data_IF_521416643742
#
_entry.id   IF_521416643742
#
_cell.length_a   1.000
_cell.length_b   1.000
_cell.length_c   1.000
_cell.angle_alpha   90.00
_cell.angle_beta   90.00
_cell.angle_gamma   90.00
#
_symmetry.space_group_name_H-M   'P 1'
#
loop_
_entity.id
_entity.type
_entity.pdbx_description
1 polymer ?
#
# COMPACT_ATOMS: atom_id res chain seq x y z
N UNK A 1 39.97 -38.00 -12.48
CA UNK A 1 38.89 -38.33 -11.73
C UNK A 1 39.09 -37.34 -10.51
N UNK A 2 40.12 -36.60 -10.32
CA UNK A 2 40.06 -35.48 -8.88
C UNK A 2 39.40 -34.60 -9.56
N UNK A 3 39.30 -34.10 -10.00
CA UNK A 3 37.93 -32.60 -10.67
C UNK A 3 36.89 -33.04 -10.70
N UNK A 4 36.18 -34.64 -11.17
CA UNK A 4 35.12 -35.08 -11.04
C UNK A 4 34.96 -35.09 -9.19
N UNK A 5 35.28 -35.63 -8.52
CA UNK A 5 35.50 -35.53 -6.99
C UNK A 5 34.83 -34.44 -6.67
N UNK A 6 36.03 -33.24 -6.94
CA UNK A 6 35.63 -31.80 -6.19
C UNK A 6 34.17 -31.45 -6.59
N UNK A 7 33.76 -31.43 -8.16
CA UNK A 7 32.47 -30.78 -8.35
C UNK A 7 31.27 -31.70 -7.74
N UNK A 8 31.80 -32.89 -7.60
CA UNK A 8 30.79 -33.66 -6.69
C UNK A 8 30.14 -33.07 -5.15
N UNK A 9 31.27 -32.68 -4.55
CA UNK A 9 31.43 -32.35 -3.08
C UNK A 9 31.16 -31.16 -3.05
N UNK A 10 30.95 -29.98 -3.89
CA UNK A 10 30.44 -28.66 -3.77
C UNK A 10 29.39 -28.36 -4.43
N UNK A 11 28.50 -29.84 -5.01
CA UNK A 11 26.88 -29.96 -5.83
C UNK A 11 26.68 -30.45 -3.76
N UNK A 12 27.17 -31.09 -3.36
CA UNK A 12 26.53 -31.88 -2.37
C UNK A 12 26.56 -30.79 -1.15
N UNK A 13 27.09 -29.45 -1.05
CA UNK A 13 28.01 -28.71 -0.16
C UNK A 13 26.63 -28.03 -0.16
N UNK A 14 26.24 -27.07 -1.74
CA UNK A 14 25.61 -26.53 -1.92
C UNK A 14 24.01 -26.72 -2.03
N UNK A 15 23.80 -28.32 -1.61
CA UNK A 15 22.58 -28.75 -1.62
C UNK A 15 22.16 -28.66 -0.59
N UNK A 16 23.19 -29.31 0.21
CA UNK A 16 22.98 -28.83 2.00
C UNK A 16 22.67 -27.48 2.41
N UNK A 17 23.44 -26.71 1.93
CA UNK A 17 22.94 -25.14 2.24
C UNK A 17 21.86 -24.86 1.71
N UNK A 18 21.44 -25.71 0.74
CA UNK A 18 20.18 -24.95 0.17
C UNK A 18 18.89 -25.58 0.83
N UNK A 19 18.98 -26.73 1.09
CA UNK A 19 18.30 -27.34 1.96
C UNK A 19 17.98 -26.51 3.50
N UNK A 20 18.78 -26.06 3.87
CA UNK A 20 18.74 -25.97 5.24
C UNK A 20 17.91 -23.90 5.11
N UNK A 21 18.70 -23.55 4.09
CA UNK A 21 18.04 -22.07 3.66
C UNK A 21 16.49 -22.59 3.27
N UNK A 22 15.72 -23.10 2.57
CA UNK A 22 14.60 -23.62 2.54
C UNK A 22 13.75 -23.97 3.39
N UNK A 23 14.52 -25.13 4.65
CA UNK A 23 13.89 -24.68 5.98
C UNK A 23 14.00 -24.12 6.85
N UNK A 24 14.64 -22.46 6.93
CA UNK A 24 14.27 -21.83 7.88
C UNK A 24 13.32 -20.77 6.91
N UNK A 25 13.34 -20.57 5.45
CA UNK A 25 12.09 -20.21 4.97
C UNK A 25 11.13 -20.64 5.27
N UNK A 26 10.91 -22.12 5.26
CA UNK A 26 9.61 -22.72 5.95
C UNK A 26 9.24 -22.07 7.15
N UNK A 27 10.03 -22.38 8.20
CA UNK A 27 9.70 -22.08 9.43
C UNK A 27 9.41 -20.56 9.68
N UNK A 28 9.63 -19.46 8.43
CA UNK A 28 8.86 -18.09 9.04
C UNK A 28 7.77 -17.98 8.85
N UNK A 29 7.11 -16.94 9.77
CA UNK A 29 5.37 -16.80 9.84
C UNK A 29 5.47 -15.87 9.10
N UNK A 30 5.41 -15.87 7.48
CA UNK A 30 4.95 -15.19 6.12
C UNK A 30 3.97 -16.16 5.48
N UNK A 31 3.29 -15.10 4.76
CA UNK A 31 2.25 -16.15 3.78
C UNK A 31 3.21 -17.06 2.89
N UNK A 32 1.99 -18.32 3.04
CA UNK A 32 2.61 -19.14 1.50
C UNK A 32 3.02 -18.39 0.53
N UNK A 33 2.47 -17.74 0.05
CA UNK A 33 2.68 -16.81 -1.13
C UNK A 33 4.08 -16.00 -1.44
N UNK A 34 4.45 -15.90 -0.33
CA UNK A 34 5.94 -15.22 -0.07
C UNK A 34 6.85 -16.06 -0.02
N UNK A 35 6.92 -16.62 0.42
CA UNK A 35 7.17 -18.49 0.42
C UNK A 35 7.74 -19.34 -0.49
N UNK A 36 6.67 -19.51 -1.16
CA UNK A 36 6.65 -20.40 -1.92
C UNK A 36 7.55 -20.30 -3.24
N UNK A 37 7.73 -19.40 -3.78
CA UNK A 37 8.77 -18.54 -4.97
C UNK A 37 10.03 -19.25 -4.71
N UNK A 38 10.29 -18.58 -3.45
CA UNK A 38 11.88 -18.39 -3.23
C UNK A 38 12.12 -20.55 -2.70
N UNK A 39 11.16 -20.84 -2.37
CA UNK A 39 11.24 -22.71 -1.77
C UNK A 39 11.70 -23.15 -3.29
N UNK A 40 10.54 -22.88 -4.54
CA UNK A 40 10.76 -23.49 -5.64
C UNK A 40 12.04 -23.49 -6.42
N UNK A 41 12.35 -21.88 -6.14
CA UNK A 41 13.51 -21.42 -7.18
C UNK A 41 14.84 -21.62 -6.45
N UNK A 42 15.40 -22.30 -4.96
CA UNK A 42 16.48 -22.12 -4.27
C UNK A 42 16.61 -23.62 -4.75
N UNK A 43 15.16 -24.70 -4.50
CA UNK A 43 15.38 -26.13 -4.84
C UNK A 43 15.55 -26.27 -5.86
N UNK A 44 14.95 -26.12 -6.95
CA UNK A 44 14.98 -26.51 -8.66
C UNK A 44 16.59 -26.19 -9.39
N UNK A 45 16.91 -24.95 -8.66
CA UNK A 45 18.50 -24.32 -8.93
C UNK A 45 19.16 -23.99 -7.62
N UNK A 46 19.80 -24.68 -7.01
CA UNK A 46 20.80 -24.58 -5.26
C UNK A 46 21.42 -22.97 -5.45
N UNK A 47 22.25 -23.17 -6.47
CA UNK A 47 23.35 -21.73 -6.80
C UNK A 47 22.67 -20.25 -6.84
N UNK A 48 21.83 -20.58 -7.67
CA UNK A 48 21.35 -19.54 -8.32
C UNK A 48 20.32 -18.87 -7.72
N UNK A 49 19.55 -19.79 -6.87
CA UNK A 49 18.11 -19.48 -6.10
C UNK A 49 18.93 -18.87 -4.64
N UNK A 50 19.81 -19.57 -4.42
CA UNK A 50 20.81 -19.03 -2.99
C UNK A 50 21.37 -17.48 -3.41
N UNK A 51 21.88 -17.16 -4.42
CA UNK A 51 22.38 -16.39 -4.62
C UNK A 51 21.31 -14.98 -4.87
N UNK A 52 20.41 -15.01 -5.69
CA UNK A 52 18.97 -14.51 -5.98
C UNK A 52 18.90 -14.22 -4.59
N UNK A 53 18.23 -15.17 -3.51
CA UNK A 53 17.69 -14.89 -2.34
C UNK A 53 18.18 -13.87 -0.98
N UNK A 54 19.57 -14.36 -1.40
CA UNK A 54 20.51 -13.45 -0.65
C UNK A 54 20.41 -11.81 -0.51
N UNK A 55 20.28 -11.62 -2.38
CA UNK A 55 19.95 -10.36 -2.96
C UNK A 55 18.64 -9.66 -2.77
N UNK A 56 17.76 -10.57 -3.13
CA UNK A 56 15.92 -9.76 -3.17
C UNK A 56 15.42 -10.74 -2.09
N UNK A 57 15.26 -11.76 -1.31
CA UNK A 57 14.52 -12.47 -0.05
C UNK A 57 15.09 -12.12 1.09
N UNK A 58 16.07 -11.30 1.61
CA UNK A 58 16.76 -10.70 2.84
C UNK A 58 15.87 -9.33 2.10
N UNK A 59 15.15 -8.96 3.19
CA UNK A 59 14.23 -7.28 3.20
C UNK A 59 15.96 -6.77 3.67
N UNK A 60 17.06 -6.38 2.69
CA UNK A 60 18.11 -5.50 3.58
C UNK A 60 17.28 -4.02 2.74
N UNK A 61 17.11 -4.13 2.09
CA UNK A 61 15.89 -3.00 1.24
C UNK A 61 15.05 -2.61 2.07
N UNK A 62 14.14 -3.47 2.75
CA UNK A 62 12.79 -2.55 3.02
C UNK A 62 13.24 -2.77 4.84
N UNK A 63 14.47 -2.57 5.28
CA UNK A 63 14.47 -2.19 6.94
C UNK A 63 14.71 -0.69 7.13
N UNK A 64 15.06 -0.11 6.06
CA UNK A 64 14.86 1.33 6.16
C UNK A 64 13.41 1.92 5.72
N UNK A 65 13.19 1.79 4.94
CA UNK A 65 11.77 1.78 4.32
C UNK A 65 10.97 1.62 5.45
N UNK A 66 10.68 0.45 6.40
CA UNK A 66 10.09 -0.10 7.34
C UNK A 66 10.26 0.63 8.82
N UNK A 67 11.36 1.25 8.87
CA UNK A 67 11.56 1.86 9.80
C UNK A 67 11.23 3.30 9.61
N UNK A 68 10.96 3.94 8.27
CA UNK A 68 10.36 5.17 8.42
C UNK A 68 9.20 5.45 8.50
N UNK A 69 8.60 3.72 7.96
CA UNK A 69 7.30 3.68 7.92
C UNK A 69 6.40 3.64 9.37
N UNK A 70 7.55 2.91 10.22
CA UNK A 70 6.63 2.66 11.87
C UNK A 70 7.17 4.20 12.76
N UNK A 71 8.11 5.01 12.04
CA UNK A 71 8.06 6.76 13.11
C UNK A 71 6.72 7.52 12.27
N UNK A 72 6.57 7.08 10.73
CA UNK A 72 5.18 7.52 10.74
C UNK A 72 4.63 7.21 11.35
N UNK A 73 3.87 5.77 11.10
CA UNK A 73 2.78 5.43 11.99
C UNK A 73 2.57 6.20 13.06
N UNK A 74 3.68 5.54 13.91
CA UNK A 74 4.00 5.97 15.38
C UNK A 74 3.08 7.38 15.54
N UNK A 75 4.06 8.70 14.82
CA UNK A 75 3.39 9.92 14.72
C UNK A 75 2.02 10.22 14.61
N UNK A 76 1.60 9.29 13.70
CA UNK A 76 -0.31 9.81 13.19
C UNK A 76 -1.19 9.22 14.62
N UNK A 77 -0.73 7.67 14.92
CA UNK A 77 -1.25 7.32 15.66
C UNK A 77 -1.54 7.88 16.75
N UNK A 78 -0.31 8.47 17.76
CA UNK A 78 -0.87 9.33 18.00
C UNK A 78 -1.71 10.73 18.71
N UNK A 79 -2.10 11.20 16.94
CA UNK A 79 -3.02 11.96 17.19
C UNK A 79 -4.67 11.48 17.24
N UNK A 80 -4.54 9.76 16.60
CA UNK A 80 -5.87 9.30 16.64
C UNK A 80 -6.47 8.92 18.15
N UNK A 81 -7.38 9.51 18.52
CA UNK A 81 -8.02 9.01 20.17
C UNK A 81 -8.91 8.54 20.08
N UNK A 82 -9.30 7.26 20.37
CA UNK A 82 -10.26 6.80 20.54
C UNK A 82 -10.73 7.36 21.63
N UNK A 83 -12.29 7.23 21.23
CA UNK A 83 -13.56 7.91 21.86
C UNK A 83 -13.88 6.29 22.55
N UNK A 84 -13.72 5.66 24.07
CA UNK A 84 -14.51 4.75 24.42
C UNK A 84 -16.05 4.47 24.24
N UNK A 85 -16.42 5.92 24.53
CA UNK A 85 -18.14 5.80 24.89
C UNK A 85 -18.66 5.25 23.73
N UNK A 86 -17.91 5.74 22.36
CA UNK A 86 -18.73 5.05 20.72
C UNK A 86 -18.56 3.87 21.04
N UNK A 87 -17.74 2.60 21.26
CA UNK A 87 -17.30 1.30 21.66
C UNK A 87 -18.78 1.15 22.61
N UNK A 88 -18.64 1.73 23.82
CA UNK A 88 -19.88 1.53 24.86
C UNK A 88 -21.50 1.41 24.37
N UNK A 89 -21.65 2.49 23.56
CA UNK A 89 -22.59 2.92 23.00
C UNK A 89 -23.27 1.47 21.92
N UNK A 90 -22.09 0.98 21.43
CA UNK A 90 -22.32 0.05 20.03
C UNK A 90 -22.41 -0.99 21.28
N UNK A 91 -21.68 -1.42 21.90
CA UNK A 91 -21.88 -2.50 23.01
C UNK A 91 -23.21 -2.72 23.42
N UNK A 92 -24.08 -1.55 23.73
CA UNK A 92 -25.35 -1.61 24.19
C UNK A 92 -26.49 -2.47 23.65
N UNK A 93 -26.05 -1.95 22.06
CA UNK A 93 -27.04 -2.47 20.77
C UNK A 93 -26.50 -3.83 20.50
N UNK A 94 -25.36 -3.83 20.03
CA UNK A 94 -24.60 -5.08 19.49
C UNK A 94 -23.22 -5.20 20.00
N UNK A 95 -22.93 -6.50 20.82
CA UNK A 95 -21.98 -6.81 21.51
C UNK A 95 -21.06 -7.91 20.75
N UNK A 96 -21.25 -8.46 19.57
CA UNK A 96 -20.87 -8.83 17.93
C UNK A 96 -19.77 -7.56 17.32
N UNK A 97 -20.64 -6.67 17.15
CA UNK A 97 -20.13 -5.07 16.26
C UNK A 97 -19.22 -4.67 17.45
N UNK A 98 -19.34 -4.47 18.84
CA UNK A 98 -18.42 -3.76 19.40
C UNK A 98 -17.40 -5.00 19.72
N UNK A 99 -16.60 -6.04 19.72
CA UNK A 99 -15.95 -6.69 19.85
C UNK A 99 -15.03 -6.48 18.59
N UNK A 100 -15.66 -6.44 17.33
CA UNK A 100 -15.04 -5.87 16.06
C UNK A 100 -14.53 -4.38 16.51
N UNK A 101 -14.91 -3.63 16.67
CA UNK A 101 -14.54 -2.27 17.26
C UNK A 101 -13.48 -2.39 18.49
N UNK A 102 -13.19 -3.08 18.86
CA UNK A 102 -12.68 -3.06 19.75
C UNK A 102 -11.08 -4.02 19.66
N UNK A 103 -11.66 -4.94 18.74
CA UNK A 103 -10.63 -5.96 17.75
C UNK A 103 -9.80 -4.78 16.73
N UNK A 104 -10.08 -3.63 16.43
CA UNK A 104 -9.39 -2.49 14.78
C UNK A 104 -8.56 -1.69 15.75
N UNK A 105 -9.64 -1.29 16.62
CA UNK A 105 -8.84 -0.54 17.32
C UNK A 105 -7.79 -0.33 18.30
N UNK A 106 -7.53 -1.50 18.64
CA UNK A 106 -6.55 -2.49 19.46
C UNK A 106 -5.40 -2.97 18.74
N UNK A 107 -5.94 -3.41 17.85
CA UNK A 107 -4.81 -4.06 16.71
C UNK A 107 -4.40 -3.97 15.82
N UNK A 108 -5.25 -2.77 14.94
CA UNK A 108 -5.01 -1.61 14.18
C UNK A 108 -4.57 -0.81 13.96
N UNK A 109 -5.00 -0.42 16.22
CA UNK A 109 -4.84 1.24 15.90
C UNK A 109 -5.70 2.45 15.37
N UNK A 110 -6.51 2.06 14.34
CA UNK A 110 -7.44 3.11 14.15
C UNK A 110 -8.91 3.45 14.54
N UNK A 111 -9.40 4.36 15.73
CA UNK A 111 -10.37 4.57 16.23
C UNK A 111 -11.67 4.24 15.25
N UNK A 112 -12.41 4.39 16.20
CA UNK A 112 -14.34 3.94 16.10
C UNK A 112 -14.59 5.33 16.18
N UNK A 113 -15.41 6.18 15.00
CA UNK A 113 -15.86 7.19 14.78
C UNK A 113 -17.60 7.21 14.90
N UNK A 114 -18.36 8.09 15.53
CA UNK A 114 -19.66 8.53 15.40
C UNK A 114 -20.08 9.09 14.78
N UNK A 115 -21.10 9.48 14.37
CA UNK A 115 -21.65 11.15 13.57
C UNK A 115 -21.04 10.98 11.96
N UNK A 116 -20.93 9.66 11.49
CA UNK A 116 -20.55 9.25 10.08
C UNK A 116 -21.64 9.06 9.05
N UNK A 117 -22.06 9.90 7.99
CA UNK A 117 -22.81 10.19 7.03
C UNK A 117 -22.37 9.17 5.97
N UNK A 118 -23.12 8.43 5.52
CA UNK A 118 -22.95 7.21 4.61
C UNK A 118 -23.32 7.27 3.45
N UNK A 119 -23.39 7.53 2.48
CA UNK A 119 -23.77 7.40 1.11
C UNK A 119 -23.14 5.94 0.30
N UNK A 120 -24.62 5.29 -0.21
CA UNK A 120 -23.73 3.38 -0.91
C UNK A 120 -24.07 4.64 -2.56
N UNK A 121 -23.83 3.96 -3.56
CA UNK A 121 -23.38 3.99 -4.73
C UNK A 121 -23.61 2.92 -5.34
N UNK A 122 -24.96 2.60 -6.21
CA UNK A 122 -24.87 1.27 -6.77
C UNK A 122 -23.73 0.79 -8.06
N UNK A 123 -23.28 1.81 -9.04
CA UNK A 123 -22.48 1.44 -9.74
C UNK A 123 -21.17 2.56 -9.69
N UNK A 124 -20.29 2.60 -10.12
CA UNK A 124 -19.05 2.81 -10.40
C UNK A 124 -18.95 4.74 -10.72
N UNK A 125 -19.94 4.63 -11.83
CA UNK A 125 -20.74 5.62 -12.61
C UNK A 125 -21.55 6.75 -11.68
N UNK A 126 -22.05 6.43 -11.09
CA UNK A 126 -22.78 7.21 -10.33
C UNK A 126 -22.22 7.52 -9.04
N UNK A 127 -21.32 7.36 -9.12
CA UNK A 127 -20.73 7.26 -7.95
C UNK A 127 -19.64 8.47 -7.94
N UNK A 128 -18.90 8.50 -9.73
CA UNK A 128 -18.03 9.04 -10.10
C UNK A 128 -18.95 10.65 -10.68
N UNK A 129 -20.24 10.54 -10.75
CA UNK A 129 -21.27 11.62 -11.14
C UNK A 129 -21.14 12.79 -10.38
N UNK A 130 -21.53 11.62 -9.26
CA UNK A 130 -21.65 12.45 -7.79
C UNK A 130 -20.46 12.91 -7.17
N UNK A 131 -19.36 12.16 -7.30
CA UNK A 131 -17.93 12.74 -7.24
C UNK A 131 -17.60 14.44 -7.34
N UNK A 132 -17.87 14.14 -9.01
CA UNK A 132 -17.60 15.29 -9.58
C UNK A 132 -18.56 16.46 -9.34
N UNK A 133 -19.85 16.75 -8.75
CA UNK A 133 -20.29 17.42 -7.81
C UNK A 133 -20.02 17.60 -6.97
N UNK A 134 -19.53 17.53 -6.20
CA UNK A 134 -18.80 17.15 -4.61
C UNK A 134 -17.41 17.98 -5.33
N UNK A 135 -16.95 18.27 -5.59
CA UNK A 135 -15.55 18.72 -6.29
C UNK A 135 -15.91 20.11 -6.27
N UNK A 136 -16.71 19.72 -7.37
CA UNK A 136 -16.94 21.71 -7.55
C UNK A 136 -17.79 22.30 -6.45
N UNK A 137 -18.31 21.61 -5.43
CA UNK A 137 -18.36 22.48 -4.11
C UNK A 137 -17.43 22.91 -3.49
N UNK A 138 -15.86 22.21 -3.79
CA UNK A 138 -15.11 22.30 -2.67
C UNK A 138 -14.53 23.76 -2.69
N UNK A 139 -14.57 24.60 -1.50
CA UNK A 139 -13.78 25.93 -1.35
C UNK A 139 -12.43 25.99 -0.70
N UNK A 140 -11.99 25.11 0.08
CA UNK A 140 -10.80 25.41 1.00
C UNK A 140 -10.05 24.42 0.55
N UNK A 141 -10.04 23.34 0.23
CA UNK A 141 -9.16 21.89 -0.39
C UNK A 141 -9.49 20.51 -0.66
N UNK A 142 -8.95 20.13 -1.72
CA UNK A 142 -9.58 18.82 -2.20
C UNK A 142 -8.22 17.52 -1.96
N UNK A 143 -8.51 16.99 -1.16
CA UNK A 143 -7.37 15.90 -1.46
C UNK A 143 -7.98 14.67 -1.67
N UNK A 144 -7.08 13.85 -2.74
CA UNK A 144 -7.74 12.80 -3.34
C UNK A 144 -6.35 11.56 -3.07
N UNK A 145 -7.06 10.10 -2.89
CA UNK A 145 -6.07 9.01 -2.47
C UNK A 145 -6.52 8.25 -3.68
N UNK A 146 -5.21 7.77 -5.00
CA UNK A 146 -5.84 6.56 -5.94
C UNK A 146 -4.97 5.59 -5.62
N UNK A 147 -4.78 4.37 -5.97
CA UNK A 147 -3.50 3.11 -5.82
C UNK A 147 -3.27 3.41 -7.70
N UNK A 148 -4.11 3.64 -8.18
CA UNK A 148 -3.64 4.21 -9.64
C UNK A 148 -4.77 4.98 -10.58
N UNK A 149 -3.62 5.98 -11.14
CA UNK A 149 -4.31 7.28 -12.18
C UNK A 149 -3.92 6.89 -13.83
N UNK A 150 -5.26 6.56 -14.52
CA UNK A 150 -4.94 6.78 -16.14
C UNK A 150 -5.45 8.14 -16.68
N UNK A 151 -4.45 8.48 -17.41
CA UNK A 151 -5.16 9.66 -18.30
C UNK A 151 -6.13 9.67 -19.48
N UNK A 152 -6.94 9.04 -19.21
CA UNK A 152 -8.28 8.92 -19.58
C UNK A 152 -9.03 9.57 -19.82
N UNK A 153 -10.25 9.20 -20.71
CA UNK A 153 -11.59 9.93 -20.53
C UNK A 153 -12.30 10.87 -18.95
N UNK A 154 -12.14 9.58 -18.29
CA UNK A 154 -12.79 9.74 -17.25
C UNK A 154 -12.49 10.64 -16.70
N UNK A 155 -10.39 10.71 -16.16
CA UNK A 155 -9.82 11.22 -15.83
C UNK A 155 -9.65 13.07 -16.10
N UNK A 156 -9.89 12.99 -17.46
CA UNK A 156 -10.08 14.26 -17.62
C UNK A 156 -10.81 15.45 -17.57
N UNK A 157 -12.20 15.08 -16.87
CA UNK A 157 -13.39 15.61 -16.53
C UNK A 157 -13.36 15.83 -15.42
N UNK A 158 -12.36 15.16 -14.07
CA UNK A 158 -12.01 15.80 -13.55
C UNK A 158 -11.08 15.78 -13.30
N UNK A 159 -9.53 16.03 -14.16
CA UNK A 159 -8.86 17.17 -14.02
C UNK A 159 -9.10 18.31 -14.19
N UNK A 160 -10.18 18.71 -15.47
CA UNK A 160 -10.50 19.98 -16.03
C UNK A 160 -11.14 20.68 -14.20
N UNK A 161 -12.01 19.84 -13.43
CA UNK A 161 -12.32 20.66 -12.37
C UNK A 161 -11.28 20.97 -10.99
N UNK A 162 -10.28 19.71 -11.17
CA UNK A 162 -9.22 20.28 -10.50
C UNK A 162 -8.41 21.34 -10.44
N UNK A 163 -8.06 21.64 -12.24
CA UNK A 163 -7.19 22.55 -12.60
C UNK A 163 -8.04 24.05 -12.35
N UNK A 164 -9.28 23.38 -12.07
CA UNK A 164 -10.32 25.36 -12.63
C UNK A 164 -10.62 25.64 -10.51
N UNK A 165 -10.26 24.45 -9.91
CA UNK A 165 -10.75 24.92 -8.37
C UNK A 165 -8.43 25.34 -8.06
N UNK A 166 -7.64 24.54 -8.74
CA UNK A 166 -6.38 25.25 -8.08
C UNK A 166 -6.37 26.58 -8.40
N UNK A 167 -6.72 26.73 -9.50
CA UNK A 167 -6.59 28.43 -10.24
C UNK A 167 -7.55 28.85 -9.38
N UNK A 168 -8.52 29.05 -8.85
CA UNK A 168 -9.73 29.36 -8.30
C UNK A 168 -9.04 29.75 -6.11
N UNK A 169 -7.74 29.09 -6.21
CA UNK A 169 -6.86 28.79 -4.52
C UNK A 169 -7.42 27.94 -3.80
N UNK A 170 -7.97 27.09 -4.16
CA UNK A 170 -8.68 25.77 -3.53
C UNK A 170 -7.13 25.27 -3.24
N UNK A 171 -6.78 24.41 -1.86
CA UNK A 171 -5.63 23.56 -2.25
C UNK A 171 -6.14 22.40 -2.92
N UNK A 172 -5.33 21.47 -3.53
CA UNK A 172 -5.55 20.35 -4.26
C UNK A 172 -4.29 19.76 -4.54
N UNK A 173 -4.49 18.40 -3.76
CA UNK A 173 -3.38 17.69 -3.47
C UNK A 173 -3.83 16.04 -4.09
N UNK A 174 -2.96 15.40 -4.90
CA UNK A 174 -3.07 14.07 -5.18
C UNK A 174 -2.47 12.90 -4.76
N UNK A 175 -2.65 12.13 -4.22
CA UNK A 175 -1.83 11.02 -3.62
C UNK A 175 -2.02 9.70 -4.87
N UNK A 176 -1.08 9.42 -5.00
CA UNK A 176 -1.35 8.18 -6.13
C UNK A 176 0.47 6.99 -5.53
N UNK A 177 0.01 5.95 -5.73
CA UNK A 177 1.28 4.51 -6.02
C UNK A 177 1.90 4.76 -7.11
N UNK A 178 2.93 4.77 -7.22
CA UNK A 178 3.99 4.89 -8.07
C UNK A 178 3.86 3.53 -8.89
N UNK A 179 3.92 2.38 -8.41
CA UNK A 179 4.01 1.01 -8.86
C UNK A 179 2.87 1.07 -9.44
N UNK A 180 1.58 1.18 -8.68
CA UNK A 180 -0.02 1.03 -9.24
C UNK A 180 0.13 1.91 -10.55
N UNK A 181 0.41 3.39 -10.56
CA UNK A 181 0.64 4.20 -11.84
C UNK A 181 1.82 4.01 -13.14
N UNK A 182 2.88 3.57 -13.00
CA UNK A 182 4.35 3.14 -13.50
C UNK A 182 3.84 3.00 -14.87
N UNK A 183 2.54 2.91 -15.28
CA UNK A 183 2.38 2.31 -17.07
C UNK A 183 1.22 3.15 -17.70
N UNK A 184 0.22 3.90 -16.36
CA UNK A 184 -0.68 4.70 -17.25
C UNK A 184 -0.50 6.56 -16.65
N UNK A 185 0.82 6.69 -16.05
CA UNK A 185 1.37 7.82 -15.78
C UNK A 185 2.94 8.14 -16.23
N UNK A 186 2.77 9.55 -17.57
CA UNK A 186 4.08 9.91 -17.93
C UNK A 186 4.63 11.11 -16.93
N UNK A 187 6.10 11.47 -17.54
CA UNK A 187 6.63 12.82 -16.59
C UNK A 187 5.70 13.98 -16.59
N UNK A 188 5.50 14.06 -18.07
CA UNK A 188 4.88 15.18 -18.78
C UNK A 188 3.66 15.34 -18.36
N UNK A 189 2.44 14.62 -17.85
CA UNK A 189 1.52 14.67 -17.39
C UNK A 189 1.49 15.66 -16.16
N UNK A 190 2.59 14.85 -15.46
CA UNK A 190 2.95 15.09 -14.18
C UNK A 190 3.70 16.44 -13.97
N UNK A 191 4.10 16.97 -14.83
CA UNK A 191 4.57 18.41 -14.78
C UNK A 191 3.37 18.92 -15.42
N UNK A 192 2.79 19.27 -16.39
CA UNK A 192 1.25 19.80 -16.64
C UNK A 192 0.63 20.02 -15.67
N UNK A 193 0.17 18.95 -14.60
CA UNK A 193 -0.35 19.11 -13.26
C UNK A 193 0.48 20.11 -12.28
N UNK A 194 1.80 19.94 -12.49
CA UNK A 194 2.18 20.98 -11.75
C UNK A 194 2.03 22.41 -11.98
N UNK A 195 2.24 22.53 -13.20
CA UNK A 195 1.98 23.65 -14.20
C UNK A 195 0.88 24.78 -13.80
N UNK A 196 -0.43 23.92 -14.26
CA UNK A 196 -1.90 24.46 -14.11
C UNK A 196 -2.28 24.65 -12.68
N UNK A 197 -1.35 24.18 -11.43
CA UNK A 197 -2.07 24.88 -10.37
C UNK A 197 -1.30 24.55 -9.40
N UNK A 198 -1.07 24.84 -8.25
CA UNK A 198 -0.71 24.24 -6.95
C UNK A 198 -0.98 22.85 -6.86
N UNK A 199 -1.13 21.90 -7.66
CA UNK A 199 -1.42 20.33 -7.76
C UNK A 199 -0.46 19.71 -6.86
N UNK A 200 -0.43 19.40 -5.42
CA UNK A 200 0.76 18.75 -5.01
C UNK A 200 0.73 17.31 -5.10
N UNK A 201 1.68 17.01 -5.13
CA UNK A 201 1.76 15.38 -4.78
C UNK A 201 2.53 14.60 -3.85
N UNK A 202 2.23 13.55 -3.02
CA UNK A 202 3.13 12.53 -2.35
C UNK A 202 3.27 11.58 -2.98
N UNK A 203 4.53 10.78 -2.69
CA UNK A 203 4.98 9.37 -3.07
C UNK A 203 4.44 9.08 -2.23
N UNK A 204 3.47 7.23 -2.13
CA UNK A 204 3.68 6.66 -1.32
C UNK A 204 4.54 5.20 -1.34
#
# INVERSE_FOLDING_TARGET
VLFRSYSTAITLLLTFIAMFIALKIFGTHVNAAQKMPWLIVITAVPFFGICIYLLFGRSIVTKGVRRSFNNIETNVLTLLKQDNGIIDDIASKDKGVANQCRYISNTARYPVYSNTDVKYYPTTDVSFEAQLVELEKAEHFIFMEYHAIEDAESFARLKHILENKAQSGVEVRIFYDDLGSIFFLNKEFIKQMRQKGKIGRAHV
#
